data_IF_482949797933
#
_entry.id   IF_482949797933
#
_cell.length_a   1.000
_cell.length_b   1.000
_cell.length_c   1.000
_cell.angle_alpha   90.00
_cell.angle_beta   90.00
_cell.angle_gamma   90.00
#
_symmetry.space_group_name_H-M   'P 1'
#
loop_
_entity.id
_entity.type
_entity.pdbx_description
1 polymer ?
#
# COMPACT_ATOMS: atom_id res chain seq x y z
N UNK A 1 -17.06 6.97 -74.02
CA UNK A 1 -15.55 6.25 -73.36
C UNK A 1 -15.30 7.63 -72.28
N UNK A 2 -16.07 7.82 -71.21
CA UNK A 2 -15.31 8.86 -70.51
C UNK A 2 -14.76 8.41 -68.99
N UNK A 3 -13.65 8.36 -69.00
CA UNK A 3 -12.89 8.08 -67.98
C UNK A 3 -13.27 8.69 -66.26
N UNK A 4 -14.42 7.97 -65.30
CA UNK A 4 -14.93 8.62 -64.15
C UNK A 4 -13.29 8.56 -62.93
N UNK A 5 -12.99 9.58 -62.68
CA UNK A 5 -11.71 10.29 -61.42
C UNK A 5 -12.24 9.72 -60.28
N UNK A 6 -12.03 8.48 -59.53
CA UNK A 6 -12.82 8.60 -58.17
C UNK A 6 -12.04 9.74 -57.60
N UNK A 7 -12.41 10.21 -56.60
CA UNK A 7 -11.85 12.09 -55.80
C UNK A 7 -11.90 10.84 -54.01
N UNK A 8 -11.11 9.88 -53.48
CA UNK A 8 -11.00 9.18 -52.27
C UNK A 8 -10.87 10.67 -51.32
N UNK A 9 -12.25 11.23 -50.62
CA UNK A 9 -11.94 11.79 -49.70
C UNK A 9 -11.64 10.71 -48.49
N UNK A 10 -10.23 11.24 -47.85
CA UNK A 10 -9.96 10.55 -46.77
C UNK A 10 -10.58 11.36 -45.58
N UNK A 11 -11.66 11.27 -45.05
CA UNK A 11 -12.19 11.46 -43.98
C UNK A 11 -11.62 11.02 -42.45
N UNK A 12 -10.76 11.82 -42.21
CA UNK A 12 -9.91 12.02 -40.94
C UNK A 12 -10.94 11.56 -39.97
N UNK A 13 -11.20 10.48 -39.12
CA UNK A 13 -12.03 10.90 -37.57
C UNK A 13 -11.24 10.78 -36.86
N UNK A 14 -11.29 12.58 -36.48
CA UNK A 14 -10.52 12.64 -35.24
C UNK A 14 -11.69 11.62 -34.15
N UNK A 15 -10.96 10.52 -33.75
CA UNK A 15 -11.72 10.07 -32.32
C UNK A 15 -11.43 11.03 -31.19
N UNK A 16 -12.09 12.14 -31.06
CA UNK A 16 -12.15 12.54 -29.22
C UNK A 16 -11.92 12.08 -28.54
N UNK A 17 -11.39 10.77 -28.30
CA UNK A 17 -11.26 10.27 -26.47
C UNK A 17 -11.60 11.49 -25.44
N UNK A 18 -13.14 11.45 -25.41
CA UNK A 18 -13.69 11.99 -24.18
C UNK A 18 -13.69 11.00 -23.36
N UNK A 19 -11.87 10.90 -22.42
CA UNK A 19 -12.14 10.56 -20.99
C UNK A 19 -13.27 11.55 -20.74
N UNK A 20 -14.64 10.32 -20.32
CA UNK A 20 -15.32 10.57 -19.29
C UNK A 20 -14.75 10.61 -17.72
N UNK A 21 -14.37 10.91 -16.95
CA UNK A 21 -13.69 10.76 -15.75
C UNK A 21 -15.35 10.39 -15.00
N UNK A 22 -15.97 9.34 -15.32
CA UNK A 22 -17.10 8.64 -14.67
C UNK A 22 -16.44 8.98 -13.54
N UNK A 23 -16.40 9.49 -12.63
CA UNK A 23 -16.25 9.60 -11.02
C UNK A 23 -17.03 8.41 -10.56
N UNK A 24 -16.63 7.01 -10.53
CA UNK A 24 -17.28 6.42 -9.99
C UNK A 24 -17.86 6.38 -8.92
N UNK A 25 -19.11 7.45 -8.48
CA UNK A 25 -19.65 7.19 -7.10
C UNK A 25 -19.80 5.86 -6.74
N UNK A 26 -18.90 5.76 -6.12
CA UNK A 26 -18.87 3.82 -4.96
C UNK A 26 -20.28 4.20 -4.67
N UNK A 27 -21.10 3.40 -4.68
CA UNK A 27 -22.87 3.12 -4.46
C UNK A 27 -22.49 3.05 -2.22
N UNK A 28 -22.91 3.34 -1.56
CA UNK A 28 -22.91 3.73 -0.54
C UNK A 28 -22.21 2.22 0.01
N UNK A 29 -20.95 2.95 0.61
CA UNK A 29 -21.01 2.41 2.40
C UNK A 29 -21.85 1.49 3.14
N UNK A 30 -22.23 0.29 2.66
CA UNK A 30 -23.06 -0.18 3.83
C UNK A 30 -23.78 0.20 4.72
N UNK A 31 -24.79 1.04 4.79
CA UNK A 31 -24.82 2.14 5.84
C UNK A 31 -25.63 1.48 7.25
N UNK A 32 -25.93 -0.12 7.33
CA UNK A 32 -25.94 -0.59 7.95
C UNK A 32 -25.11 -1.04 8.66
N UNK A 33 -24.06 -1.55 8.32
CA UNK A 33 -22.94 -2.07 8.91
C UNK A 33 -22.26 -1.13 9.68
N UNK A 34 -22.21 -0.06 9.13
CA UNK A 34 -21.63 1.54 9.37
C UNK A 34 -22.10 1.89 10.59
N UNK A 35 -23.89 1.60 10.87
CA UNK A 35 -24.71 1.96 11.88
C UNK A 35 -24.42 1.13 13.10
N UNK A 36 -24.34 -0.66 12.67
CA UNK A 36 -23.88 -1.56 13.56
C UNK A 36 -22.48 -1.55 14.25
N UNK A 37 -21.90 -0.51 13.31
CA UNK A 37 -20.21 -0.11 14.02
C UNK A 37 -20.09 0.79 14.93
N UNK A 38 -21.21 2.03 15.04
CA UNK A 38 -21.86 2.71 15.67
C UNK A 38 -21.94 2.55 16.89
N UNK A 39 -23.05 1.34 16.86
CA UNK A 39 -24.00 1.07 17.84
C UNK A 39 -22.75 0.18 18.64
N UNK A 40 -22.00 -0.76 18.08
CA UNK A 40 -21.32 -1.41 19.37
C UNK A 40 -20.05 -0.73 19.66
N UNK A 41 -19.57 0.46 19.28
CA UNK A 41 -18.61 1.11 19.75
C UNK A 41 -19.59 2.21 20.37
N UNK A 42 -20.82 2.17 20.92
CA UNK A 42 -21.21 3.19 21.59
C UNK A 42 -21.07 3.25 23.10
N UNK A 43 -20.49 2.30 23.61
CA UNK A 43 -19.80 1.96 24.92
C UNK A 43 -18.14 2.47 24.85
N UNK A 44 -17.57 2.79 23.81
CA UNK A 44 -16.20 2.50 24.02
C UNK A 44 -15.81 3.68 24.73
N UNK A 45 -14.61 3.59 25.01
CA UNK A 45 -14.39 4.63 25.88
C UNK A 45 -12.45 4.99 25.42
N UNK A 46 -12.20 6.30 25.83
CA UNK A 46 -10.95 6.38 25.41
C UNK A 46 -9.99 6.35 27.29
N UNK A 47 -10.42 5.33 27.71
CA UNK A 47 -9.58 5.10 28.94
C UNK A 47 -7.88 4.57 28.78
N UNK A 48 -7.96 3.90 27.43
CA UNK A 48 -6.22 3.96 26.51
C UNK A 48 -6.48 5.41 25.62
N UNK A 49 -5.61 6.12 25.67
CA UNK A 49 -5.43 6.98 24.93
C UNK A 49 -5.37 6.97 23.26
N UNK A 50 -6.10 7.93 22.54
CA UNK A 50 -6.01 8.24 21.26
C UNK A 50 -4.66 9.56 20.67
N UNK A 51 -3.63 8.71 20.54
CA UNK A 51 -2.78 9.88 20.64
C UNK A 51 -2.85 10.45 19.52
N UNK A 52 -3.26 10.62 18.66
CA UNK A 52 -3.37 11.67 17.95
C UNK A 52 -4.49 12.29 17.83
N UNK A 53 -5.30 12.28 18.80
CA UNK A 53 -6.69 13.00 19.45
C UNK A 53 -5.92 14.20 20.15
N UNK A 54 -4.51 14.18 20.02
CA UNK A 54 -4.19 15.50 21.29
C UNK A 54 -3.34 16.18 19.92
N UNK A 55 -3.22 15.86 18.75
CA UNK A 55 -2.87 16.59 17.72
C UNK A 55 -3.79 18.26 17.39
N UNK A 56 -3.47 19.26 17.74
CA UNK A 56 -4.14 20.52 17.54
C UNK A 56 -4.25 20.49 16.28
N UNK A 57 -5.62 20.41 15.16
CA UNK A 57 -6.15 20.23 14.02
C UNK A 57 -6.26 18.91 13.46
N UNK A 58 -5.59 17.73 14.33
CA UNK A 58 -6.01 16.73 13.72
C UNK A 58 -7.66 16.70 14.29
N UNK A 59 -8.02 15.23 12.94
CA UNK A 59 -9.63 14.71 13.60
C UNK A 59 -9.70 14.13 14.25
N UNK A 60 -10.45 13.99 15.13
CA UNK A 60 -11.05 13.02 16.66
C UNK A 60 -11.66 11.72 16.24
N UNK A 61 -10.36 11.29 16.11
CA UNK A 61 -10.48 9.35 16.00
C UNK A 61 -11.19 9.07 17.07
N UNK A 62 -12.32 7.93 16.18
CA UNK A 62 -13.61 7.19 17.01
C UNK A 62 -12.76 6.64 18.13
N UNK A 63 -13.83 6.38 19.33
CA UNK A 63 -13.41 5.52 19.99
C UNK A 63 -13.86 4.49 19.90
N UNK A 64 -12.99 2.89 20.53
CA UNK A 64 -13.03 2.03 19.75
C UNK A 64 -13.54 0.73 20.94
N UNK A 65 -13.09 -0.54 20.77
CA UNK A 65 -13.64 -1.33 21.75
C UNK A 65 -12.26 -2.08 21.87
N UNK A 66 -11.24 -2.31 20.84
CA UNK A 66 -9.72 -2.69 20.87
C UNK A 66 -9.05 -1.97 21.68
N UNK A 67 -8.20 -2.74 22.37
CA UNK A 67 -6.88 -2.14 23.67
C UNK A 67 -5.91 -1.19 22.64
N UNK A 68 -5.59 -1.89 21.43
CA UNK A 68 -4.46 -1.27 20.70
C UNK A 68 -4.90 -1.39 19.14
N UNK A 69 -4.56 -0.07 18.37
CA UNK A 69 -4.76 -0.08 16.91
C UNK A 69 -3.97 0.48 15.97
N UNK A 70 -4.25 0.69 15.25
CA UNK A 70 -3.40 1.81 13.71
C UNK A 70 -4.06 2.14 12.46
N UNK A 71 -3.92 2.99 12.03
CA UNK A 71 -4.35 2.72 11.11
C UNK A 71 -3.12 3.76 10.42
N UNK A 72 -2.54 3.28 9.06
CA UNK A 72 -1.51 3.55 8.47
C UNK A 72 -1.69 3.61 7.21
N UNK A 73 -1.46 4.87 6.55
CA UNK A 73 -1.85 4.88 5.04
C UNK A 73 -0.64 3.89 4.00
N UNK A 74 -0.69 2.90 3.01
CA UNK A 74 0.00 1.56 2.71
C UNK A 74 1.59 2.40 2.01
N UNK A 75 1.03 3.56 1.36
CA UNK A 75 2.03 4.09 0.56
C UNK A 75 3.55 4.61 1.18
N UNK A 76 2.90 5.34 1.98
CA UNK A 76 4.21 6.63 2.92
C UNK A 76 4.34 6.19 4.07
N UNK A 77 3.68 4.70 4.81
CA UNK A 77 3.77 4.70 6.34
C UNK A 77 3.23 5.65 7.39
N UNK A 78 2.41 6.53 6.84
CA UNK A 78 1.89 7.52 7.48
C UNK A 78 0.69 6.94 8.71
N UNK A 79 0.82 7.71 9.50
CA UNK A 79 -0.03 6.94 10.53
C UNK A 79 -0.63 8.00 10.88
N UNK A 80 -2.11 7.66 10.84
CA UNK A 80 -3.68 8.57 10.85
C UNK A 80 -4.12 8.27 12.04
N UNK A 81 -3.98 7.02 12.47
CA UNK A 81 -4.87 7.23 14.06
C UNK A 81 -3.33 6.18 14.90
N UNK A 82 -3.70 6.50 15.79
CA UNK A 82 -2.73 5.55 16.86
C UNK A 82 -3.88 5.60 18.35
N UNK A 83 -3.56 4.08 18.62
CA UNK A 83 -4.25 4.23 19.90
C UNK A 83 -3.66 2.82 20.83
N UNK A 84 -2.23 3.02 21.53
CA UNK A 84 -1.12 2.49 22.31
C UNK A 84 -0.90 1.17 20.60
N UNK A 85 -0.73 2.27 19.98
CA UNK A 85 0.32 1.41 18.77
C UNK A 85 1.26 0.52 18.76
N UNK A 86 2.69 1.22 19.75
CA UNK A 86 3.51 0.57 19.76
C UNK A 86 3.50 -0.12 21.48
N UNK A 87 2.39 -0.78 21.52
CA UNK A 87 2.24 -1.68 23.16
C UNK A 87 2.43 -3.33 22.42
N UNK A 88 3.10 -3.85 22.98
CA UNK A 88 3.31 -5.55 22.90
C UNK A 88 2.00 -5.86 23.22
N UNK A 89 1.86 -6.73 22.54
CA UNK A 89 0.28 -7.45 22.10
C UNK A 89 0.77 -8.65 21.57
N UNK A 90 -0.05 -10.13 21.47
CA UNK A 90 0.07 -11.13 20.84
C UNK A 90 -1.03 -11.19 19.72
N UNK A 91 -0.16 -11.54 18.88
CA UNK A 91 -0.86 -11.35 17.51
C UNK A 91 -1.83 -12.37 17.29
N UNK A 92 -2.05 -13.62 17.36
CA UNK A 92 -2.66 -14.65 17.01
C UNK A 92 -1.97 -14.66 15.55
N UNK A 93 -3.35 -15.36 14.58
CA UNK A 93 -2.98 -16.00 13.60
C UNK A 93 -2.97 -14.76 11.81
N UNK A 94 -2.96 -13.49 12.72
CA UNK A 94 -2.05 -12.22 12.38
C UNK A 94 -0.49 -12.07 11.98
N UNK A 95 0.18 -13.34 12.35
CA UNK A 95 1.63 -14.09 12.31
C UNK A 95 1.51 -14.37 10.97
N UNK A 96 0.53 -14.98 10.62
CA UNK A 96 0.98 -15.82 9.08
C UNK A 96 0.82 -14.73 8.12
N UNK A 97 0.37 -13.25 8.01
CA UNK A 97 1.07 -12.20 7.27
C UNK A 97 2.47 -12.46 6.93
N UNK A 98 3.49 -12.12 8.14
CA UNK A 98 5.13 -12.46 7.96
C UNK A 98 5.47 -13.91 7.61
N UNK A 99 4.18 -15.19 8.08
CA UNK A 99 4.54 -16.61 7.31
C UNK A 99 4.35 -16.25 5.73
N UNK A 100 3.61 -15.89 5.26
CA UNK A 100 3.40 -15.73 3.70
C UNK A 100 4.06 -14.64 3.72
N UNK A 101 4.53 -13.50 3.86
CA UNK A 101 5.41 -12.72 3.17
C UNK A 101 7.18 -13.47 3.26
N UNK A 102 7.30 -14.48 4.24
CA UNK A 102 9.02 -14.78 4.05
C UNK A 102 8.54 -16.02 3.11
N UNK A 103 7.38 -16.46 3.05
CA UNK A 103 7.17 -18.03 2.38
C UNK A 103 7.41 -17.49 0.61
N UNK A 104 7.28 -16.49 0.15
CA UNK A 104 6.73 -15.49 -0.62
C UNK A 104 7.88 -14.90 -1.17
N UNK A 105 9.09 -15.14 -0.28
CA UNK A 105 10.58 -14.47 -0.62
C UNK A 105 11.18 -15.10 -1.32
N UNK A 106 11.18 -16.42 -0.10
CA UNK A 106 11.86 -17.58 -0.62
C UNK A 106 11.56 -18.98 -1.18
N UNK A 107 10.52 -18.58 -1.95
CA UNK A 107 9.95 -19.70 -2.78
C UNK A 107 9.22 -19.75 -4.19
N UNK A 108 9.07 -20.30 -4.82
CA UNK A 108 8.19 -20.31 -6.08
C UNK A 108 6.51 -20.88 -6.12
N UNK A 109 5.75 -20.19 -6.51
CA UNK A 109 4.33 -20.85 -5.94
C UNK A 109 3.66 -21.93 -6.79
N UNK A 110 4.98 -22.21 -7.84
CA UNK A 110 5.02 -23.93 -8.01
C UNK A 110 5.39 -25.28 -7.46
N UNK A 111 6.12 -24.29 -6.42
CA UNK A 111 7.12 -25.68 -5.52
C UNK A 111 6.03 -26.54 -4.93
N UNK A 112 6.52 -27.79 -4.87
CA UNK A 112 5.39 -28.89 -4.47
C UNK A 112 5.89 -28.76 -2.70
N UNK A 113 4.51 -28.74 -1.60
CA UNK A 113 5.16 -29.37 -0.64
C UNK A 113 4.71 -29.86 -0.01
N UNK A 114 5.03 -31.52 0.52
CA UNK A 114 4.78 -32.70 0.78
C UNK A 114 4.48 -32.62 2.01
N UNK A 115 3.06 -32.88 2.88
CA UNK A 115 3.11 -33.08 4.22
C UNK A 115 3.02 -34.16 5.40
N UNK A 116 4.03 -33.84 6.36
CA UNK A 116 4.75 -34.82 7.14
C UNK A 116 3.47 -35.10 8.20
N UNK A 117 3.80 -36.00 8.87
CA UNK A 117 3.01 -35.98 10.27
C UNK A 117 3.67 -35.26 11.36
N UNK A 118 4.72 -34.57 11.09
CA UNK A 118 5.09 -33.36 12.36
C UNK A 118 4.50 -31.89 11.60
N UNK A 119 4.95 -32.10 10.45
CA UNK A 119 3.40 -30.39 9.83
C UNK A 119 2.04 -30.56 10.00
N UNK A 120 1.53 -31.85 10.30
CA UNK A 120 -0.10 -32.08 10.67
C UNK A 120 -0.19 -32.06 12.23
N UNK A 121 0.84 -32.19 13.06
CA UNK A 121 0.69 -32.07 14.18
C UNK A 121 -0.48 -31.07 14.93
N UNK A 122 -0.52 -30.20 14.21
CA UNK A 122 -1.35 -28.77 14.83
C UNK A 122 -3.07 -28.54 13.92
N UNK A 123 -2.95 -29.73 12.98
CA UNK A 123 -4.62 -30.03 12.65
C UNK A 123 -5.21 -30.91 13.59
N UNK A 124 -5.63 -30.52 14.40
CA UNK A 124 -6.34 -30.71 16.20
C UNK A 124 -7.46 -30.20 16.46
N UNK A 125 -8.58 -30.20 17.01
CA UNK A 125 -9.99 -30.10 17.21
C UNK A 125 -9.31 -28.70 18.23
N UNK A 126 -10.03 -27.56 18.49
CA UNK A 126 -9.56 -26.04 18.46
C UNK A 126 -9.07 -25.58 17.77
N UNK A 127 -8.16 -25.94 17.20
CA UNK A 127 -7.22 -25.17 15.85
C UNK A 127 -7.43 -25.11 14.88
N UNK A 128 -7.09 -23.67 14.38
CA UNK A 128 -7.30 -23.52 12.46
C UNK A 128 -6.71 -24.60 11.73
N UNK A 129 -7.46 -25.58 11.33
CA UNK A 129 -6.74 -26.23 9.97
C UNK A 129 -7.51 -26.38 8.34
N UNK A 130 -7.64 -26.96 7.78
CA UNK A 130 -7.83 -27.59 5.94
C UNK A 130 -8.70 -28.23 6.14
N UNK A 131 -9.84 -28.64 5.73
CA UNK A 131 -11.19 -29.07 6.23
C UNK A 131 -11.38 -29.50 4.40
N UNK A 132 -11.77 -31.19 4.01
CA UNK A 132 -11.17 -32.34 4.88
C UNK A 132 -9.91 -32.17 4.96
N UNK A 133 -9.31 -32.69 6.36
CA UNK A 133 -7.85 -32.86 6.68
C UNK A 133 -7.00 -33.37 6.29
N UNK A 134 -5.70 -32.42 5.59
CA UNK A 134 -4.62 -32.88 5.22
C UNK A 134 -4.19 -34.19 5.40
N UNK A 135 -3.91 -35.39 4.46
CA UNK A 135 -3.26 -36.38 5.02
C UNK A 135 -1.62 -35.83 4.97
N UNK A 136 -1.12 -36.76 5.69
CA UNK A 136 0.12 -37.71 5.94
C UNK A 136 0.66 -38.30 4.09
N UNK A 137 1.74 -37.51 3.67
CA UNK A 137 2.26 -37.82 2.22
C UNK A 137 1.30 -36.76 1.01
N UNK A 138 0.66 -36.32 1.47
CA UNK A 138 -0.30 -35.40 0.55
C UNK A 138 0.66 -34.46 -0.25
N UNK A 139 0.46 -33.73 -1.25
CA UNK A 139 1.01 -33.05 -1.66
C UNK A 139 0.16 -31.93 -2.57
N UNK A 140 0.45 -30.60 -2.06
CA UNK A 140 0.26 -29.50 -2.45
C UNK A 140 1.06 -28.35 -3.01
N UNK A 141 0.76 -27.33 -3.65
CA UNK A 141 1.91 -26.09 -4.24
C UNK A 141 1.86 -25.40 -3.20
N UNK A 142 2.85 -24.86 -3.28
CA UNK A 142 2.86 -23.53 -2.43
C UNK A 142 1.88 -22.76 -2.58
N UNK A 143 1.27 -22.50 -3.71
CA UNK A 143 0.59 -21.39 -3.78
C UNK A 143 -0.49 -21.67 -3.09
N UNK A 144 -1.52 -22.76 -3.14
CA UNK A 144 -2.20 -24.00 -2.72
C UNK A 144 -2.23 -23.51 -1.04
N UNK A 145 -1.12 -23.60 -0.97
CA UNK A 145 -0.93 -23.59 0.42
C UNK A 145 -0.99 -22.03 1.21
N UNK A 146 -0.46 -20.99 0.66
CA UNK A 146 -0.76 -19.50 1.19
C UNK A 146 -2.37 -19.35 0.86
N UNK A 147 -2.65 -19.64 0.13
CA UNK A 147 -3.93 -19.83 0.30
C UNK A 147 -4.72 -20.09 1.15
N UNK A 148 -4.36 -21.73 1.60
CA UNK A 148 -4.89 -22.05 2.58
C UNK A 148 -4.36 -21.53 4.46
N UNK A 149 -3.17 -20.79 4.44
CA UNK A 149 -2.56 -19.91 5.49
C UNK A 149 -3.90 -18.93 5.36
N UNK A 150 -3.88 -18.42 4.45
CA UNK A 150 -4.53 -16.67 4.90
C UNK A 150 -6.34 -17.14 4.44
N UNK A 151 -6.48 -17.98 3.59
CA UNK A 151 -8.10 -17.99 3.86
C UNK A 151 -8.69 -18.51 4.84
N UNK A 152 -7.87 -19.66 5.28
CA UNK A 152 -8.78 -20.49 6.18
C UNK A 152 -8.15 -20.61 7.59
N UNK A 153 -6.77 -19.88 7.53
CA UNK A 153 -6.13 -20.00 8.84
C UNK A 153 -5.06 -21.45 9.03
N UNK A 154 -4.71 -21.70 7.79
CA UNK A 154 -4.65 -23.08 8.18
C UNK A 154 -3.06 -23.40 8.81
N UNK A 155 -3.19 -23.97 10.37
CA UNK A 155 -2.09 -24.07 11.44
C UNK A 155 -1.08 -24.68 10.67
N UNK A 156 -1.47 -26.51 10.55
CA UNK A 156 -0.20 -26.95 9.56
C UNK A 156 -0.36 -27.18 8.58
N UNK A 157 -0.75 -25.90 7.84
CA UNK A 157 -0.15 -25.71 6.63
C UNK A 157 0.87 -24.48 6.71
N UNK A 158 0.78 -23.72 7.80
CA UNK A 158 1.90 -23.04 8.29
C UNK A 158 3.32 -23.73 8.40
N UNK A 159 3.05 -24.40 9.14
CA UNK A 159 3.86 -25.33 9.93
C UNK A 159 4.89 -25.94 9.34
N UNK A 160 4.21 -26.72 8.18
CA UNK A 160 4.83 -27.38 6.79
C UNK A 160 5.29 -26.44 6.04
N UNK A 161 4.66 -25.24 5.95
CA UNK A 161 5.71 -24.63 4.90
C UNK A 161 6.43 -23.71 5.58
N UNK A 162 6.89 -23.46 6.72
CA UNK A 162 8.02 -23.07 8.01
C UNK A 162 8.92 -24.08 7.88
N UNK A 163 8.84 -25.55 7.69
CA UNK A 163 9.95 -26.95 7.55
C UNK A 163 9.79 -27.01 6.06
N UNK A 164 9.54 -26.33 4.92
CA UNK A 164 10.17 -26.42 3.75
C UNK A 164 10.57 -25.29 3.21
N UNK A 165 10.50 -24.27 3.45
CA UNK A 165 11.31 -23.20 2.94
C UNK A 165 12.69 -22.37 4.44
N UNK A 166 12.10 -23.49 5.73
CA UNK A 166 13.18 -22.73 6.53
C UNK A 166 14.00 -24.03 6.61
N UNK A 167 14.06 -25.36 6.26
CA UNK A 167 14.31 -26.52 6.75
C UNK A 167 14.07 -27.01 8.22
N UNK A 168 13.74 -26.23 8.64
CA UNK A 168 13.23 -26.67 10.00
C UNK A 168 11.66 -25.71 10.32
N UNK A 169 11.07 -25.80 11.28
CA UNK A 169 10.21 -24.44 12.14
C UNK A 169 11.19 -23.12 12.43
N UNK A 170 12.08 -23.74 13.50
CA UNK A 170 13.24 -22.75 13.87
C UNK A 170 13.86 -21.68 12.75
N UNK A 171 14.36 -22.76 11.68
CA UNK A 171 15.19 -22.06 10.97
C UNK A 171 14.38 -21.03 9.86
N UNK A 172 12.94 -21.48 9.87
CA UNK A 172 12.02 -20.46 9.37
C UNK A 172 11.53 -19.02 10.51
N UNK A 173 11.38 -19.35 11.25
CA UNK A 173 11.36 -18.41 12.79
C UNK A 173 12.41 -17.19 12.75
N UNK A 174 13.73 -17.93 12.62
CA UNK A 174 14.73 -16.65 12.31
C UNK A 174 14.82 -16.07 11.29
N UNK A 175 13.98 -16.64 9.93
CA UNK A 175 14.08 -15.96 9.02
C UNK A 175 12.57 -14.87 9.28
N UNK A 176 11.78 -14.92 9.99
CA UNK A 176 10.39 -14.47 9.96
C UNK A 176 11.50 -12.87 11.16
N UNK A 177 12.58 -13.60 12.14
CA UNK A 177 12.56 -12.41 12.86
C UNK A 177 13.70 -11.49 12.18
N UNK A 178 14.11 -11.91 11.54
CA UNK A 178 15.29 -11.27 10.49
C UNK A 178 14.95 -10.74 9.24
N UNK A 179 13.60 -11.12 9.28
CA UNK A 179 12.56 -9.85 8.14
C UNK A 179 12.03 -8.68 9.34
N UNK A 180 11.70 -8.78 10.15
CA UNK A 180 10.72 -7.69 11.22
C UNK A 180 11.98 -7.01 11.31
N UNK A 181 13.28 -7.15 11.22
CA UNK A 181 14.46 -6.28 11.75
C UNK A 181 14.57 -5.41 10.73
N UNK A 182 14.57 -5.77 9.36
CA UNK A 182 14.92 -5.38 7.86
C UNK A 182 13.58 -4.82 7.74
N UNK A 183 12.63 -5.02 8.27
CA UNK A 183 11.50 -4.01 8.17
C UNK A 183 11.42 -2.83 8.86
N UNK A 184 12.40 -2.98 10.27
CA UNK A 184 12.28 -1.57 10.93
C UNK A 184 11.55 -2.07 12.57
N UNK A 185 10.57 -3.07 12.50
CA UNK A 185 10.54 -3.64 13.31
C UNK A 185 11.10 -3.35 15.11
N UNK A 186 10.41 -2.77 16.16
CA UNK A 186 11.05 -2.69 17.02
C UNK A 186 10.68 -3.69 18.79
N UNK A 187 9.50 -3.91 17.91
CA UNK A 187 8.84 -4.73 19.74
C UNK A 187 8.13 -6.03 18.89
N UNK A 188 8.82 -6.72 17.97
CA UNK A 188 8.14 -7.59 17.34
C UNK A 188 9.25 -9.11 17.53
N UNK A 189 8.71 -10.36 17.93
CA UNK A 189 9.34 -11.21 18.24
C UNK A 189 8.59 -12.77 17.74
N UNK A 190 8.55 -13.61 16.74
CA UNK A 190 7.94 -14.97 16.65
C UNK A 190 8.84 -15.87 16.99
N UNK A 191 8.08 -17.09 17.47
CA UNK A 191 8.91 -18.23 17.99
C UNK A 191 7.82 -19.23 17.16
N UNK A 192 6.79 -18.68 16.09
CA UNK A 192 6.18 -19.96 15.54
C UNK A 192 5.55 -19.24 14.11
N UNK A 193 5.41 -20.14 12.93
CA UNK A 193 4.87 -19.38 11.94
C UNK A 193 3.48 -19.44 11.56
N UNK A 194 2.52 -20.11 12.93
CA UNK A 194 1.02 -19.85 12.73
C UNK A 194 0.63 -19.02 14.03
N UNK A 195 0.75 -18.45 14.64
CA UNK A 195 0.20 -17.71 15.49
C UNK A 195 -0.22 -18.41 16.90
N UNK A 196 0.09 -19.55 16.97
CA UNK A 196 -0.25 -20.49 18.55
C UNK A 196 0.44 -19.61 19.40
N UNK A 197 -0.15 -19.41 20.97
CA UNK A 197 0.48 -18.47 22.13
C UNK A 197 1.85 -19.23 22.48
N UNK A 198 2.47 -18.48 22.48
CA UNK A 198 3.77 -18.12 23.62
C UNK A 198 3.59 -16.43 23.86
N UNK A 199 4.30 -16.77 25.19
CA UNK A 199 4.57 -15.70 26.26
C UNK A 199 5.98 -14.61 24.96
N UNK A 200 6.50 -15.30 24.38
CA UNK A 200 7.63 -14.27 23.69
C UNK A 200 6.99 -14.48 22.07
N UNK A 201 5.97 -14.69 22.24
CA UNK A 201 5.49 -14.31 20.39
C UNK A 201 4.45 -13.26 20.90
N UNK A 202 5.07 -12.00 20.43
CA UNK A 202 4.50 -10.82 20.65
C UNK A 202 4.89 -10.04 19.26
N UNK A 203 3.96 -8.79 19.12
CA UNK A 203 4.11 -8.11 18.29
C UNK A 203 3.60 -6.56 18.76
N UNK A 204 3.75 -5.63 18.01
CA UNK A 204 2.74 -3.91 18.52
C UNK A 204 1.84 -4.10 17.09
N UNK A 205 0.68 -3.30 17.22
CA UNK A 205 -0.10 -2.88 16.19
C UNK A 205 0.55 -1.86 15.14
N UNK A 206 1.56 -0.82 15.27
CA UNK A 206 2.41 -0.35 14.32
C UNK A 206 3.49 -1.37 13.60
N UNK A 207 4.22 -2.10 14.53
CA UNK A 207 5.02 -3.39 13.74
C UNK A 207 4.15 -4.23 12.75
N UNK A 208 3.16 -4.84 13.27
CA UNK A 208 2.58 -5.49 12.55
C UNK A 208 1.51 -4.67 11.21
N UNK A 209 1.68 -3.43 11.28
CA UNK A 209 0.86 -2.87 10.30
C UNK A 209 2.50 -2.61 9.10
N UNK A 210 3.10 -1.95 9.38
CA UNK A 210 4.86 -2.40 8.76
C UNK A 210 5.01 -3.30 7.92
N UNK A 211 4.96 -4.61 8.75
CA UNK A 211 4.94 -5.95 8.33
C UNK A 211 3.63 -6.33 7.07
N UNK A 212 2.57 -5.65 7.12
CA UNK A 212 1.34 -5.79 6.43
C UNK A 212 1.45 -4.81 5.34
N UNK A 213 2.30 -3.85 5.67
CA UNK A 213 2.65 -2.80 4.41
C UNK A 213 3.62 -3.11 3.20
N UNK A 214 5.05 -4.10 3.85
CA UNK A 214 5.77 -4.97 2.93
C UNK A 214 5.10 -5.80 2.33
N UNK A 215 4.71 -6.81 2.99
CA UNK A 215 3.70 -7.83 2.19
C UNK A 215 2.84 -7.72 1.21
N UNK A 216 2.42 -6.47 1.38
CA UNK A 216 1.24 -6.03 0.30
C UNK A 216 1.95 -5.38 -1.10
N UNK A 217 3.11 -4.95 -0.72
CA UNK A 217 4.12 -4.75 -1.89
C UNK A 217 4.22 -6.05 -2.93
N UNK A 218 3.76 -6.87 -2.17
CA UNK A 218 3.75 -8.18 -3.22
C UNK A 218 2.47 -8.51 -3.77
N UNK A 219 2.54 -8.72 -4.60
CA UNK A 219 0.67 -8.90 -6.04
C UNK A 219 0.53 -10.20 -6.13
N UNK A 220 1.46 -11.26 -5.79
CA UNK A 220 0.65 -12.18 -5.39
C UNK A 220 -0.13 -12.29 -4.06
N UNK A 221 0.50 -11.70 -2.91
CA UNK A 221 0.42 -11.70 -1.85
C UNK A 221 -1.11 -10.92 -1.74
N UNK A 222 -1.27 -9.59 -2.93
CA UNK A 222 -2.30 -8.89 -2.97
C UNK A 222 -3.48 -9.67 -3.66
N UNK A 223 -3.42 -10.63 -4.24
CA UNK A 223 -4.36 -11.48 -4.95
C UNK A 223 -4.79 -12.84 -4.49
N UNK A 224 -3.88 -12.94 -3.44
CA UNK A 224 -4.11 -14.11 -2.08
C UNK A 224 -5.39 -13.45 -1.20
N UNK A 225 -4.76 -12.59 -0.15
CA UNK A 225 -5.62 -11.62 0.81
C UNK A 225 -6.62 -11.38 0.11
N UNK A 226 -7.17 -10.77 -0.85
CA UNK A 226 -8.22 -10.31 -1.74
C UNK A 226 -8.88 -11.55 -2.47
N UNK A 227 -8.57 -12.85 -1.92
CA UNK A 227 -9.63 -13.81 -2.85
C UNK A 227 -10.78 -13.82 -1.65
N UNK A 228 -11.82 -14.18 -2.15
CA UNK A 228 -13.08 -14.75 -1.74
C UNK A 228 -13.43 -16.15 -1.21
N UNK A 229 -12.93 -16.88 -2.67
CA UNK A 229 -12.58 -17.85 -2.41
C UNK A 229 -11.25 -18.54 -3.11
N UNK A 230 -11.12 -19.98 -2.55
CA UNK A 230 -9.90 -20.69 -3.34
C UNK A 230 -10.59 -22.05 -3.57
N UNK A 231 -10.37 -23.28 -4.38
CA UNK A 231 -10.27 -24.25 -4.65
C UNK A 231 -9.02 -25.20 -4.83
N UNK A 232 -8.67 -25.78 -4.06
CA UNK A 232 -7.76 -26.69 -4.34
C UNK A 232 -8.23 -27.73 -5.04
N UNK A 233 -7.98 -27.97 -5.82
CA UNK A 233 -8.61 -29.27 -6.46
C UNK A 233 -8.33 -31.24 -6.42
N UNK A 234 -8.48 -31.64 -6.67
CA UNK A 234 -8.32 -33.47 -5.93
C UNK A 234 -6.23 -33.42 -6.43
N UNK A 235 -5.95 -34.30 -4.82
CA UNK A 235 -4.52 -34.14 -4.76
C UNK A 235 -4.11 -35.82 -4.79
N UNK A 236 -3.13 -36.08 -4.34
CA UNK A 236 -2.72 -37.34 -4.64
C UNK A 236 -2.94 -38.51 -3.54
N UNK A 237 -4.00 -37.63 -2.44
CA UNK A 237 -4.30 -38.22 -1.31
C UNK A 237 -6.10 -37.91 -0.96
N UNK A 238 -6.89 -37.32 -2.06
CA UNK A 238 -8.16 -36.46 -1.63
C UNK A 238 -8.61 -36.54 -2.64
N UNK A 239 -9.37 -37.79 -3.24
CA UNK A 239 -10.52 -37.30 -4.44
C UNK A 239 -11.18 -35.90 -4.95
N UNK A 240 -11.73 -35.56 -3.54
CA UNK A 240 -12.72 -34.52 -3.28
C UNK A 240 -11.89 -33.16 -3.48
N UNK A 241 -12.30 -31.96 -4.35
CA UNK A 241 -11.80 -30.73 -4.17
C UNK A 241 -11.94 -30.44 -2.48
N UNK A 242 -11.40 -28.95 -2.32
CA UNK A 242 -11.43 -28.16 -0.88
C UNK A 242 -11.76 -26.66 -1.65
N UNK A 243 -12.87 -26.39 -0.75
CA UNK A 243 -13.37 -25.10 -1.23
C UNK A 243 -12.99 -23.83 -0.08
N UNK A 244 -11.89 -23.38 0.23
CA UNK A 244 -11.69 -22.61 1.29
C UNK A 244 -12.05 -20.76 0.94
N UNK A 245 -13.22 -20.63 1.86
CA UNK A 245 -13.74 -19.25 2.30
C UNK A 245 -12.70 -18.70 3.26
N UNK A 246 -12.64 -17.53 2.52
CA UNK A 246 -11.84 -16.21 3.21
C UNK A 246 -12.81 -16.30 4.75
N UNK A 247 -12.16 -16.04 5.85
CA UNK A 247 -12.59 -15.86 6.44
C UNK A 247 -12.97 -13.74 7.19
N UNK A 248 -12.03 -13.60 6.46
CA UNK A 248 -12.58 -11.69 6.51
C UNK A 248 -14.09 -11.39 6.06
N UNK A 249 -14.60 -11.13 7.05
CA UNK A 249 -16.02 -10.98 6.80
C UNK A 249 -16.06 -9.99 5.82
N UNK A 250 -15.79 -8.60 6.13
CA UNK A 250 -15.98 -7.36 5.43
C UNK A 250 -15.51 -7.38 4.37
N UNK A 251 -14.95 -8.63 3.92
CA UNK A 251 -14.33 -8.95 2.07
C UNK A 251 -15.62 -10.09 1.22
N UNK A 252 -16.46 -10.61 2.46
CA UNK A 252 -17.40 -11.19 1.88
C UNK A 252 -18.95 -10.55 1.05
N UNK A 253 -19.80 -11.29 1.58
CA UNK A 253 -21.04 -10.66 0.65
C UNK A 253 -22.01 -10.70 2.01
N UNK A 254 -23.39 -9.94 1.93
CA UNK A 254 -24.03 -10.13 2.92
C UNK A 254 -24.11 -8.76 3.87
N UNK A 255 -24.37 -8.80 5.02
CA UNK A 255 -24.32 -7.71 6.13
C UNK A 255 -23.06 -7.29 6.40
N UNK A 256 -21.72 -7.95 6.71
CA UNK A 256 -20.83 -7.45 6.67
C UNK A 256 -19.61 -6.98 6.21
N UNK A 257 -20.31 -7.05 4.37
CA UNK A 257 -19.66 -6.67 3.16
C UNK A 257 -19.20 -4.73 3.86
N UNK A 258 -18.35 -4.50 3.15
CA UNK A 258 -17.79 -3.06 3.17
C UNK A 258 -16.66 -2.71 2.09
N UNK A 259 -17.39 -1.69 1.38
CA UNK A 259 -17.25 -1.52 0.25
C UNK A 259 -15.67 -1.19 0.18
N UNK A 260 -14.84 -1.29 -0.66
CA UNK A 260 -13.37 -0.64 -0.24
C UNK A 260 -12.63 -1.87 0.18
N UNK A 261 -12.80 -2.83 1.13
CA UNK A 261 -11.70 -3.70 1.59
C UNK A 261 -11.56 -4.61 0.88
N UNK A 262 -9.80 -4.78 0.89
CA UNK A 262 -9.11 -5.55 -0.09
C UNK A 262 -8.46 -6.95 0.75
N UNK A 263 -9.61 -7.05 1.91
CA UNK A 263 -8.71 -8.19 2.32
C UNK A 263 -8.09 -8.00 3.68
N UNK A 264 -7.57 -9.62 4.02
CA UNK A 264 -6.74 -8.96 5.14
C UNK A 264 -6.23 -10.43 5.91
N UNK A 265 -6.11 -10.39 7.62
CA UNK A 265 -6.14 -11.49 7.71
C UNK A 265 -6.76 -11.38 9.40
N UNK A 266 -7.53 -12.42 9.83
CA UNK A 266 -8.07 -12.69 11.24
C UNK A 266 -7.37 -13.13 12.28
N UNK A 267 -7.45 -13.50 13.73
CA UNK A 267 -6.60 -14.28 14.58
C UNK A 267 -7.51 -13.76 15.53
N UNK A 268 -7.19 -15.05 16.44
CA UNK A 268 -7.59 -15.36 17.95
C UNK A 268 -6.95 -16.27 18.22
N UNK A 269 -7.06 -16.09 19.80
CA UNK A 269 -6.26 -17.10 21.15
C UNK A 269 -7.06 -16.60 22.47
N UNK A 270 -6.87 -17.51 23.14
CA UNK A 270 -7.67 -17.00 23.80
C UNK A 270 -6.89 -15.51 24.98
N UNK A 271 -6.02 -15.82 24.97
CA UNK A 271 -5.23 -14.36 25.36
C UNK A 271 -4.99 -13.67 24.62
N UNK A 272 -5.11 -14.27 23.11
CA UNK A 272 -4.47 -12.52 22.60
C UNK A 272 -6.10 -11.58 22.11
N UNK A 273 -7.13 -12.68 22.32
CA UNK A 273 -8.19 -12.12 21.76
C UNK A 273 -9.14 -12.26 20.42
N UNK A 274 -9.84 -11.17 20.04
CA UNK A 274 -9.17 -11.08 18.42
C UNK A 274 -8.47 -9.91 18.05
N UNK A 275 -8.27 -10.37 17.02
CA UNK A 275 -6.97 -9.87 16.17
C UNK A 275 -6.94 -9.65 14.63
N UNK A 276 -7.09 -8.09 14.00
CA UNK A 276 -7.37 -8.16 12.65
C UNK A 276 -6.47 -7.21 11.83
N UNK A 277 -6.02 -7.93 10.28
CA UNK A 277 -5.56 -6.34 9.41
C UNK A 277 -6.10 -6.38 8.57
N UNK A 278 -6.52 -5.26 8.36
CA UNK A 278 -7.11 -4.71 7.08
C UNK A 278 -6.65 -3.97 6.17
N UNK A 279 -6.74 -4.49 4.91
CA UNK A 279 -6.38 -3.32 4.02
C UNK A 279 -7.59 -3.04 3.28
N UNK A 280 -7.70 -2.33 2.83
CA UNK A 280 -9.01 -0.89 2.25
C UNK A 280 -8.78 0.34 1.64
N UNK A 281 -9.48 0.44 0.78
CA UNK A 281 -9.21 1.98 -0.40
C UNK A 281 -11.04 2.74 -0.28
N UNK A 282 -10.27 3.83 0.28
CA UNK A 282 -10.69 5.25 0.19
C UNK A 282 -10.48 6.24 -0.11
N UNK A 283 -11.08 6.78 -1.42
CA UNK A 283 -11.09 8.22 -2.50
C UNK A 283 -9.31 7.78 -3.48
N UNK A 284 -9.43 6.33 -3.37
CA UNK A 284 -7.71 5.79 -4.12
C UNK A 284 -6.90 5.96 -3.48
N UNK A 285 -6.75 5.95 -2.32
CA UNK A 285 -5.70 5.23 -0.96
C UNK A 285 -6.01 4.75 -0.61
N UNK A 286 -4.97 3.27 -0.18
CA UNK A 286 -5.03 2.33 0.39
C UNK A 286 -4.59 2.22 1.67
N UNK A 287 -5.23 1.54 2.53
CA UNK A 287 -4.71 2.05 4.30
C UNK A 287 -4.75 0.47 4.58
N UNK A 288 -4.07 0.58 5.48
CA UNK A 288 -3.81 -0.40 6.65
C UNK A 288 -4.34 -0.19 7.71
N UNK A 289 -5.28 -1.08 8.79
CA UNK A 289 -5.71 -0.93 9.72
C UNK A 289 -5.42 -2.33 10.50
N UNK A 290 -4.84 -2.46 11.72
CA UNK A 290 -4.50 -3.03 12.50
C UNK A 290 -5.34 -2.77 14.07
N UNK A 291 -6.19 -3.81 14.30
CA UNK A 291 -6.78 -4.05 15.29
C UNK A 291 -6.02 -5.26 16.42
N UNK A 292 -5.69 -4.85 17.57
CA UNK A 292 -4.68 -6.07 18.17
C UNK A 292 -5.93 -5.93 19.98
N UNK A 293 -5.96 -7.30 20.29
CA UNK A 293 -6.59 -7.56 21.77
C UNK A 293 -8.44 -6.91 21.88
N UNK A 294 -8.91 -6.99 21.03
CA UNK A 294 -10.61 -7.00 20.81
C UNK A 294 -11.64 -7.94 21.42
N UNK A 295 -11.91 -7.25 22.53
CA UNK A 295 -12.61 -8.05 24.07
C UNK A 295 -14.17 -7.92 23.35
N UNK A 296 -14.45 -9.33 22.83
CA UNK A 296 -15.55 -9.46 21.76
C UNK A 296 -15.72 -9.98 20.64
N UNK A 297 -17.22 -10.47 20.34
CA UNK A 297 -17.31 -11.30 18.58
C UNK A 297 -17.05 -10.20 17.95
N UNK A 298 -17.20 -9.01 17.42
CA UNK A 298 -17.58 -8.39 16.74
C UNK A 298 -16.35 -7.14 16.04
N UNK A 299 -15.36 -7.56 16.17
CA UNK A 299 -13.76 -7.08 16.02
C UNK A 299 -13.61 -6.53 14.30
N UNK A 300 -14.29 -6.59 13.61
CA UNK A 300 -14.86 -6.05 11.99
C UNK A 300 -15.50 -4.57 12.53
N UNK A 301 -16.18 -4.33 13.53
CA UNK A 301 -16.75 -3.32 13.60
C UNK A 301 -15.83 -1.86 14.27
N UNK A 302 -14.63 -1.64 14.59
CA UNK A 302 -13.69 -1.33 14.87
C UNK A 302 -12.91 -0.80 14.03
N UNK A 303 -12.77 -1.43 12.88
CA UNK A 303 -12.37 -1.39 11.84
C UNK A 303 -12.87 -0.67 10.51
N UNK A 304 -14.50 -0.78 10.68
CA UNK A 304 -15.36 -0.05 10.19
C UNK A 304 -15.24 1.09 10.83
N UNK A 305 -15.23 1.30 11.93
CA UNK A 305 -15.17 2.54 12.78
C UNK A 305 -14.02 3.50 12.17
N UNK A 306 -12.51 2.65 12.25
CA UNK A 306 -11.28 3.70 11.74
C UNK A 306 -11.70 3.46 9.93
N UNK A 307 -12.12 2.69 9.17
CA UNK A 307 -11.97 2.99 7.92
C UNK A 307 -13.26 4.20 7.51
N UNK A 308 -14.21 4.56 8.66
CA UNK A 308 -14.48 6.11 8.05
C UNK A 308 -14.14 6.99 8.68
N UNK A 309 -13.72 6.83 9.67
CA UNK A 309 -12.36 8.33 9.87
C UNK A 309 -11.26 8.36 8.79
N UNK A 310 -11.15 7.62 8.15
CA UNK A 310 -10.12 7.72 7.32
C UNK A 310 -10.54 8.82 6.25
N UNK A 311 -12.03 8.99 6.25
CA UNK A 311 -12.37 10.00 5.11
C UNK A 311 -12.31 11.42 5.39
N UNK A 312 -11.69 11.68 6.56
CA UNK A 312 -11.30 13.08 7.23
C UNK A 312 -10.28 13.55 6.69
N UNK A 313 -8.76 12.53 5.76
CA UNK A 313 -8.25 12.88 5.19
C UNK A 313 -8.07 12.73 3.72
N UNK A 314 -7.05 13.70 3.30
CA UNK A 314 -6.76 13.42 2.22
C UNK A 314 -5.28 13.60 1.44
N UNK A 315 -4.86 13.31 0.69
CA UNK A 315 -3.22 13.07 -0.20
C UNK A 315 -3.36 14.27 -0.82
N UNK A 316 -1.62 15.45 0.23
CA UNK A 316 -1.39 16.64 -0.65
C UNK A 316 0.02 16.39 -1.37
N UNK A 317 -0.06 16.63 -2.39
CA UNK A 317 1.46 16.49 -2.79
C UNK A 317 2.01 17.71 -2.55
N UNK A 318 3.29 17.46 -2.26
CA UNK A 318 4.36 18.55 -1.49
C UNK A 318 5.33 18.33 -2.26
N UNK A 319 5.53 19.59 -3.10
CA UNK A 319 7.29 19.90 -3.97
C UNK A 319 8.48 19.95 -2.92
N UNK A 320 9.17 19.33 -3.06
CA UNK A 320 10.41 19.39 -2.22
C UNK A 320 10.94 20.80 -2.28
N UNK A 321 11.43 21.68 -1.45
CA UNK A 321 11.78 23.00 -1.82
C UNK A 321 13.29 23.15 -2.63
N UNK A 322 14.17 22.30 -2.25
CA UNK A 322 15.17 22.43 -3.16
C UNK A 322 15.14 21.45 -4.52
N UNK A 323 14.84 20.62 -4.99
CA UNK A 323 14.32 19.57 -6.19
C UNK A 323 13.15 19.60 -6.54
N UNK A 324 13.17 19.08 -7.83
CA UNK A 324 11.71 19.33 -8.85
C UNK A 324 11.54 17.28 -8.69
N UNK A 325 12.50 16.76 -8.61
CA UNK A 325 12.83 14.99 -8.28
C UNK A 325 11.33 14.63 -7.59
N UNK A 326 10.25 13.92 -7.97
CA UNK A 326 9.28 13.14 -7.22
C UNK A 326 8.88 13.65 -6.33
N UNK A 327 7.66 14.86 -6.28
CA UNK A 327 6.89 15.62 -5.00
C UNK A 327 6.67 14.30 -4.29
N UNK A 328 6.84 14.77 -2.97
CA UNK A 328 6.37 13.83 -1.25
C UNK A 328 5.17 13.94 -1.15
N UNK A 329 4.69 12.97 -0.85
CA UNK A 329 2.52 12.92 -0.64
C UNK A 329 2.84 13.32 0.24
N UNK A 330 1.52 13.98 1.25
CA UNK A 330 1.94 14.03 2.72
C UNK A 330 0.05 13.25 2.57
N UNK A 331 -0.86 12.88 4.03
CA UNK A 331 -1.74 12.49 3.95
C UNK A 331 -1.87 13.63 5.35
N UNK A 332 -2.75 14.26 4.88
CA UNK A 332 -3.24 15.39 6.06
C UNK A 332 -4.65 15.54 5.89
N UNK A 333 -5.37 16.44 7.16
CA UNK A 333 -6.64 16.18 7.10
C UNK A 333 -6.95 17.26 6.10
N UNK A 334 -8.62 17.18 6.08
CA UNK A 334 -9.18 17.57 4.63
C UNK A 334 -8.92 19.14 4.96
N UNK A 335 -8.81 19.87 3.28
CA UNK A 335 -8.89 21.30 3.80
C UNK A 335 -7.24 21.84 3.63
N UNK A 336 -6.16 20.86 4.81
CA UNK A 336 -4.86 21.71 4.71
C UNK A 336 -4.22 21.68 3.64
N UNK A 337 -3.86 23.29 3.46
CA UNK A 337 -2.30 23.31 2.52
C UNK A 337 -1.24 23.02 2.41
N UNK A 338 -0.26 23.48 1.82
CA UNK A 338 0.69 22.62 1.72
C UNK A 338 1.62 24.16 2.22
N UNK A 339 1.18 25.53 2.51
CA UNK A 339 1.72 26.65 3.20
C UNK A 339 1.38 26.23 4.75
N UNK A 340 0.39 25.15 5.27
CA UNK A 340 0.25 24.93 6.35
C UNK A 340 1.27 23.78 7.25
N UNK A 341 2.25 22.97 6.60
CA UNK A 341 3.33 22.49 6.45
C UNK A 341 4.99 22.44 6.94
N UNK A 342 5.34 22.35 8.03
CA UNK A 342 6.35 22.72 7.94
C UNK A 342 7.59 21.36 7.51
N UNK A 343 8.53 21.57 6.71
CA UNK A 343 9.53 21.03 5.88
C UNK A 343 10.67 21.05 6.41
N UNK A 344 10.61 19.84 7.65
CA UNK A 344 11.93 19.68 8.39
C UNK A 344 13.21 18.35 6.82
N UNK A 345 14.45 19.06 6.30
CA UNK A 345 15.49 18.56 5.87
C UNK A 345 16.54 18.04 6.78
N UNK A 346 16.64 16.36 6.07
CA UNK A 346 17.84 15.59 7.02
C UNK A 346 18.54 14.69 5.98
N UNK A 347 19.05 14.24 6.77
CA UNK A 347 19.79 12.99 5.40
C UNK A 347 19.35 11.58 6.10
N UNK A 348 18.98 10.50 5.06
CA UNK A 348 18.41 9.23 5.08
C UNK A 348 20.13 8.42 6.05
N UNK A 349 19.74 6.80 6.27
CA UNK A 349 21.08 6.10 6.23
C UNK A 349 21.73 6.16 5.52
N UNK A 350 21.58 6.31 4.14
CA UNK A 350 22.24 5.97 3.22
C UNK A 350 22.93 7.62 2.77
N UNK A 351 22.87 8.84 3.40
CA UNK A 351 23.49 10.01 3.04
C UNK A 351 22.59 10.48 2.43
N UNK A 352 21.54 10.17 1.44
CA UNK A 352 20.35 11.41 0.84
C UNK A 352 19.67 12.05 1.56
N UNK A 353 19.29 13.33 0.96
CA UNK A 353 18.80 14.69 1.64
C UNK A 353 17.25 13.68 1.46
N UNK A 354 16.95 14.19 3.01
CA UNK A 354 15.61 13.58 3.13
C UNK A 354 14.70 14.86 3.63
N UNK A 355 13.47 15.04 3.15
CA UNK A 355 12.37 15.98 3.56
C UNK A 355 11.05 15.15 4.30
N UNK A 356 10.96 15.67 5.27
CA UNK A 356 9.78 15.13 6.23
C UNK A 356 8.73 16.19 6.17
N UNK A 357 7.68 15.80 6.05
CA UNK A 357 6.76 17.03 5.89
C UNK A 357 5.80 17.06 7.79
N UNK A 358 5.70 17.93 8.47
CA UNK A 358 4.80 18.01 9.43
C UNK A 358 3.78 18.78 9.66
N UNK A 359 2.93 18.12 9.79
CA UNK A 359 1.42 19.23 10.66
C UNK A 359 1.37 18.87 11.97
N UNK A 360 1.48 20.12 12.04
CA UNK A 360 1.48 20.48 14.15
C UNK A 360 2.36 20.03 14.87
N UNK A 361 3.71 19.65 13.71
CA UNK A 361 4.99 18.51 14.77
C UNK A 361 4.11 17.39 14.44
N UNK A 362 3.40 16.93 13.65
CA UNK A 362 3.51 15.32 13.58
C UNK A 362 3.88 15.39 12.30
N UNK A 363 4.57 14.07 11.86
CA UNK A 363 4.82 13.61 10.59
C UNK A 363 3.52 13.17 9.85
N UNK A 364 3.70 13.58 8.12
CA UNK A 364 2.40 13.49 7.59
C UNK A 364 2.71 13.31 6.05
N UNK A 365 4.42 12.80 5.86
CA UNK A 365 4.81 12.36 4.94
C UNK A 365 5.83 12.90 4.34
N UNK A 366 6.40 12.00 3.48
CA UNK A 366 8.21 12.31 3.39
C UNK A 366 8.66 12.84 2.05
N UNK A 367 9.67 13.10 1.45
CA UNK A 367 10.59 12.98 0.05
C UNK A 367 11.60 12.70 0.39
N UNK A 368 11.84 11.83 -0.34
CA UNK A 368 13.70 11.24 -0.52
C UNK A 368 13.79 11.72 -1.67
N UNK A 369 15.15 12.43 -1.53
CA UNK A 369 15.79 12.91 -2.84
C UNK A 369 17.23 12.18 -3.16
N UNK A 370 17.18 11.73 -4.79
CA UNK A 370 18.27 10.44 -5.12
C UNK A 370 19.17 11.71 -5.07
N UNK A 371 20.14 12.00 -4.39
CA UNK A 371 20.98 12.53 -4.62
C UNK A 371 21.83 12.00 -6.16
N UNK A 372 21.82 10.94 -6.74
CA UNK A 372 22.60 10.60 -8.07
C UNK A 372 22.09 10.58 -9.23
N UNK A 373 20.41 10.53 -9.23
CA UNK A 373 19.33 11.41 -10.20
C UNK A 373 19.84 12.78 -10.25
N UNK A 374 19.89 13.68 -9.40
CA UNK A 374 19.70 15.08 -9.08
C UNK A 374 21.10 15.61 -9.86
N UNK A 375 22.26 14.52 -9.17
CA UNK A 375 23.64 15.35 -9.84
C UNK A 375 23.74 14.91 -11.15
N UNK A 376 23.31 13.45 -12.22
CA UNK A 376 22.70 13.62 -13.31
C UNK A 376 22.02 14.54 -13.91
N UNK A 377 20.81 15.14 -13.83
CA UNK A 377 20.06 16.12 -13.99
C UNK A 377 20.83 17.32 -14.43
N UNK A 378 21.85 17.92 -13.01
CA UNK A 378 22.84 18.58 -12.67
C UNK A 378 23.60 19.15 -14.15
N UNK A 379 24.25 17.88 -14.01
CA UNK A 379 25.35 17.50 -15.13
C UNK A 379 24.41 17.85 -16.33
N UNK A 380 23.53 17.70 -17.11
CA UNK A 380 22.44 17.68 -17.90
C UNK A 380 22.06 18.82 -18.19
N UNK A 381 21.85 19.54 -17.48
CA UNK A 381 21.58 21.51 -17.37
C UNK A 381 22.82 22.11 -18.07
N UNK A 382 23.84 22.01 -16.74
CA UNK A 382 25.30 22.12 -17.10
C UNK A 382 25.86 22.32 -18.74
N UNK A 383 25.60 20.78 -18.99
CA UNK A 383 25.98 20.87 -20.72
C UNK A 383 25.21 21.01 -21.55
N UNK A 384 23.95 21.61 -21.36
CA UNK A 384 22.91 22.57 -22.11
C UNK A 384 22.84 23.59 -22.24
N UNK A 385 23.75 24.25 -20.76
CA UNK A 385 24.54 25.42 -20.83
C UNK A 385 25.53 26.06 -21.03
N UNK A 386 26.26 24.66 -20.78
CA UNK A 386 27.79 24.73 -22.19
C UNK A 386 27.29 24.86 -23.54
N UNK A 387 26.44 23.98 -24.42
CA UNK A 387 26.00 23.96 -25.69
C UNK A 387 25.08 25.48 -25.99
N UNK A 388 24.42 25.78 -24.96
CA UNK A 388 23.85 27.22 -25.98
C UNK A 388 24.75 27.97 -25.52
N UNK A 389 25.83 28.18 -24.87
CA UNK A 389 26.70 29.18 -24.67
C UNK A 389 27.71 29.25 -25.51
N UNK A 390 28.42 27.81 -26.54
CA UNK A 390 29.18 27.33 -27.70
C UNK A 390 28.03 27.83 -28.74
N UNK A 391 27.08 28.09 -28.96
CA UNK A 391 26.20 28.35 -29.91
C UNK A 391 25.89 29.89 -30.08
N UNK A 392 25.79 30.28 -29.19
CA UNK A 392 25.49 31.93 -29.02
C UNK A 392 27.02 32.52 -29.46
N UNK A 393 28.49 32.04 -29.12
CA UNK A 393 29.68 32.29 -29.26
C UNK A 393 29.53 32.34 -31.08
N UNK A 394 29.00 31.23 -31.26
CA UNK A 394 29.20 30.87 -32.70
C UNK A 394 28.47 32.15 -33.71
N UNK A 395 27.80 32.03 -33.02
CA UNK A 395 26.71 33.33 -34.39
C UNK A 395 27.12 34.69 -33.78
N UNK A 396 27.70 34.94 -32.38
CA UNK A 396 28.20 36.54 -32.58
C UNK A 396 29.88 35.94 -32.86
N UNK A 397 30.88 35.04 -33.37
CA UNK A 397 31.63 35.42 -34.49
C UNK A 397 31.50 35.10 -35.77
N UNK A 398 30.04 34.45 -36.44
CA UNK A 398 29.55 34.67 -37.92
C UNK A 398 28.81 36.31 -38.26
N UNK A 399 28.82 36.56 -36.73
CA UNK A 399 27.94 37.91 -37.06
C UNK A 399 29.03 39.49 -37.10
N UNK A 400 30.53 38.75 -36.66
CA UNK A 400 31.27 39.74 -37.10
C UNK A 400 32.46 39.62 -38.53
N UNK A 401 32.11 38.64 -38.65
CA UNK A 401 33.06 38.27 -40.19
C UNK A 401 31.80 38.54 -41.45
N UNK A 402 30.72 38.64 -41.11
CA UNK A 402 30.12 38.31 -42.79
C UNK A 402 28.82 39.16 -42.72
N UNK A 403 28.43 40.07 -43.92
CA UNK A 403 27.14 41.04 -44.32
C UNK A 403 26.17 39.97 -44.38
N UNK A 404 25.34 39.96 -43.43
CA UNK A 404 24.32 38.96 -44.08
C UNK A 404 23.54 39.23 -44.95
N UNK A 405 23.00 38.63 -45.62
CA UNK A 405 22.17 38.99 -46.93
C UNK A 405 20.91 38.84 -46.62
N UNK A 406 20.08 40.12 -46.91
CA UNK A 406 18.44 40.32 -46.71
C UNK A 406 17.93 38.62 -46.18
N UNK A 407 17.99 38.02 -47.11
CA UNK A 407 17.36 36.83 -46.69
C UNK A 407 17.57 36.45 -45.15
N UNK A 408 18.68 35.87 -45.31
CA UNK A 408 18.92 35.54 -43.87
C UNK A 408 18.36 36.15 -42.60
N UNK A 409 18.72 37.68 -42.63
CA UNK A 409 18.08 38.44 -41.66
C UNK A 409 16.56 38.12 -41.37
N UNK A 410 15.47 37.50 -42.85
CA UNK A 410 14.58 37.98 -42.67
C UNK A 410 13.86 36.18 -42.47
N UNK A 411 14.71 35.15 -42.31
CA UNK A 411 14.70 33.83 -41.83
C UNK A 411 14.94 34.05 -40.22
N UNK A 412 16.18 34.63 -39.58
CA UNK A 412 16.26 34.58 -38.47
C UNK A 412 15.10 35.82 -37.48
N UNK A 413 15.00 36.61 -37.92
CA UNK A 413 13.03 37.40 -37.77
C UNK A 413 11.58 36.17 -37.46
N UNK A 414 12.27 35.16 -38.84
CA UNK A 414 10.93 34.18 -39.07
C UNK A 414 10.65 32.95 -38.09
N UNK A 415 11.92 32.61 -37.55
CA UNK A 415 12.31 31.59 -36.39
C UNK A 415 11.74 32.69 -34.87
N UNK A 416 12.35 33.70 -34.63
CA UNK A 416 11.95 33.94 -33.73
C UNK A 416 10.85 34.51 -33.74
N UNK A 417 10.10 34.93 -34.35
CA UNK A 417 8.50 34.88 -34.39
C UNK A 417 7.58 34.09 -34.10
N UNK A 418 7.93 32.73 -34.73
CA UNK A 418 7.85 30.84 -34.40
C UNK A 418 7.66 30.92 -33.18
N UNK A 419 8.81 31.04 -32.76
CA UNK A 419 9.41 30.51 -30.91
C UNK A 419 8.32 31.31 -29.95
N UNK A 420 8.37 32.99 -30.45
CA UNK A 420 7.36 33.76 -29.60
C UNK A 420 6.06 32.89 -29.63
N UNK A 421 4.89 32.70 -30.58
CA UNK A 421 4.39 32.37 -31.00
C UNK A 421 3.70 30.72 -30.00
N UNK A 422 4.62 29.97 -30.12
CA UNK A 422 4.80 28.84 -29.11
C UNK A 422 4.39 29.04 -27.62
N UNK A 423 5.73 29.96 -27.24
CA UNK A 423 5.50 30.34 -25.92
C UNK A 423 4.21 30.91 -25.73
N UNK A 424 3.55 31.92 -26.43
CA UNK A 424 2.29 32.29 -26.19
C UNK A 424 1.19 31.31 -26.40
N UNK A 425 1.30 30.62 -27.52
CA UNK A 425 0.04 29.36 -26.82
C UNK A 425 0.58 28.46 -25.96
N UNK A 426 1.82 28.21 -25.61
CA UNK A 426 1.81 27.83 -23.80
C UNK A 426 1.22 28.49 -22.86
N UNK A 427 1.56 29.18 -22.98
CA UNK A 427 1.08 30.67 -21.68
C UNK A 427 -0.13 30.29 -21.79
N UNK A 428 -0.95 30.68 -23.10
CA UNK A 428 -2.31 30.41 -23.03
C UNK A 428 -3.19 29.35 -22.66
N UNK A 429 -2.39 28.12 -22.84
CA UNK A 429 -2.66 26.44 -22.03
C UNK A 429 -2.86 26.72 -20.36
N UNK A 430 -1.81 27.25 -20.43
CA UNK A 430 -1.67 27.55 -18.88
C UNK A 430 -2.98 28.33 -17.95
N UNK A 431 -2.53 28.87 -18.75
CA UNK A 431 -3.77 30.04 -18.17
C UNK A 431 -5.26 29.86 -18.44
N UNK A 432 -5.41 28.70 -19.45
CA UNK A 432 -6.73 28.01 -19.80
C UNK A 432 -7.07 26.53 -18.80
N UNK A 433 -5.84 26.38 -17.90
CA UNK A 433 -5.61 25.16 -17.00
C UNK A 433 -6.23 25.83 -15.68
N UNK A 434 -5.57 27.20 -15.07
CA UNK A 434 -5.48 27.70 -13.60
C UNK A 434 -7.16 28.11 -13.92
N UNK A 435 -7.88 28.34 -14.63
CA UNK A 435 -9.53 28.89 -15.01
C UNK A 435 -10.78 28.00 -14.55
N UNK A 436 -10.26 26.51 -14.74
CA UNK A 436 -10.87 25.33 -14.07
C UNK A 436 -10.65 24.56 -13.22
#
# INVERSE_FOLDING_TARGET
MMKAKNLIKRVTIGILAVVLSTSVVWADDNPGLIQRAKDACKNATYDIPTVTNDIDGWPQGPAIMCDSAVVMEAESGEVLYNKAMDERRYPASTTKIMTALVALEHSNLTDTVTFTAEGLKEAVPGNSYVTPVIQEGEILTMEQCLYAIMLVSGNEVSTQVAMQVGGSVEGFVEMMNEKAQEIGCKDTHFVNANGLHDENHYTTAHDLAMIAQEAYKNEEFRKIVGSRYYTIPATNKTAEERVLANHHALLGEGDWHYDGCLGGKTGYTDTALNTLVTYFEKDGTIYICVVLHYKGTEVFTDTVMLAEYTKEFEKLQVSPKKYTLSGGTAVVPKGTTTDALEIQSTQNEDGNEQETFLFNGYEVGQAVVDKKAYEADKKAEEAQKEEESKEEQSQNNEAQNGSFSTFEIAVVVLVGLIGLGLILIVISVIKKKKKK
#
